data_IF_771493254352
#
_entry.id   IF_771493254352
#
_cell.length_a   1.000
_cell.length_b   1.000
_cell.length_c   1.000
_cell.angle_alpha   90.00
_cell.angle_beta   90.00
_cell.angle_gamma   90.00
#
_symmetry.space_group_name_H-M   'P 1'
#
loop_
_entity.id
_entity.type
_entity.pdbx_description
1 polymer ?
#
# COMPACT_ATOMS: atom_id res chain seq x y z
N UNK A 1 -42.23 35.36 -44.58
CA UNK A 1 -41.42 33.72 -45.08
C UNK A 1 -40.92 33.66 -43.47
N UNK A 2 -41.60 33.03 -42.59
CA UNK A 2 -41.01 32.04 -41.57
C UNK A 2 -40.23 30.94 -41.51
N UNK A 3 -38.93 31.32 -41.75
CA UNK A 3 -38.40 30.07 -41.86
C UNK A 3 -36.68 30.15 -40.26
N UNK A 4 -37.91 29.36 -39.33
CA UNK A 4 -36.92 28.22 -38.37
C UNK A 4 -35.73 28.66 -37.63
N UNK A 5 -35.89 29.08 -36.55
CA UNK A 5 -36.28 29.20 -35.11
C UNK A 5 -34.97 27.75 -35.02
N UNK A 6 -34.15 27.92 -34.36
CA UNK A 6 -33.52 26.82 -33.54
C UNK A 6 -31.67 27.03 -33.79
N UNK A 7 -30.98 27.31 -33.35
CA UNK A 7 -29.89 26.82 -32.58
C UNK A 7 -29.57 27.34 -31.21
N UNK A 8 -30.04 26.93 -30.18
CA UNK A 8 -29.66 26.90 -28.95
C UNK A 8 -28.89 26.01 -28.83
N UNK A 9 -27.90 25.51 -29.63
CA UNK A 9 -26.89 24.61 -28.78
C UNK A 9 -26.68 25.10 -27.03
N UNK A 10 -27.26 24.53 -26.59
CA UNK A 10 -26.65 24.21 -25.02
C UNK A 10 -25.70 23.19 -25.14
N UNK A 11 -24.30 23.86 -25.16
CA UNK A 11 -23.29 23.20 -24.85
C UNK A 11 -23.40 22.53 -23.12
N UNK A 12 -24.11 21.42 -23.25
CA UNK A 12 -24.42 20.66 -21.76
C UNK A 12 -22.63 19.49 -21.98
N UNK A 13 -21.53 20.37 -21.14
CA UNK A 13 -20.32 19.90 -20.92
C UNK A 13 -20.53 18.54 -20.16
N UNK A 14 -20.45 17.58 -20.75
CA UNK A 14 -20.37 16.33 -19.79
C UNK A 14 -19.27 15.97 -19.09
N UNK A 15 -19.41 16.95 -17.77
CA UNK A 15 -18.22 17.03 -16.58
C UNK A 15 -18.40 15.62 -16.24
N UNK A 16 -18.20 14.83 -16.09
CA UNK A 16 -18.17 13.71 -15.30
C UNK A 16 -18.13 14.14 -13.88
N UNK A 17 -19.14 13.92 -13.26
CA UNK A 17 -19.10 13.65 -11.16
C UNK A 17 -17.93 13.28 -11.05
N UNK A 18 -17.19 13.76 -10.76
CA UNK A 18 -15.63 13.33 -9.74
C UNK A 18 -16.44 13.29 -8.32
N UNK A 19 -16.67 11.99 -7.82
CA UNK A 19 -17.39 12.86 -6.48
C UNK A 19 -15.92 12.66 -5.45
N UNK A 20 -15.88 13.68 -4.70
CA UNK A 20 -14.84 13.72 -3.69
C UNK A 20 -14.09 12.26 -2.86
N UNK A 21 -15.42 11.67 -2.80
CA UNK A 21 -14.81 10.07 -2.41
C UNK A 21 -13.94 9.28 -2.93
N UNK A 22 -13.95 9.35 -4.73
CA UNK A 22 -12.93 8.69 -5.09
C UNK A 22 -11.59 9.27 -5.05
N UNK A 23 -11.24 10.33 -4.53
CA UNK A 23 -9.91 10.85 -4.43
C UNK A 23 -9.40 10.50 -2.61
N UNK A 24 -10.42 9.77 -1.97
CA UNK A 24 -9.82 9.58 -0.56
C UNK A 24 -9.56 8.16 -0.82
N UNK A 25 -8.00 8.10 -1.27
CA UNK A 25 -7.09 7.03 -0.44
C UNK A 25 -7.10 6.91 1.03
N UNK A 26 -8.13 5.73 1.10
CA UNK A 26 -8.97 5.67 2.58
C UNK A 26 -7.94 5.10 3.58
N UNK A 27 -7.18 5.39 4.34
CA UNK A 27 -5.97 4.78 5.50
C UNK A 27 -6.26 3.56 5.58
N UNK A 28 -6.43 2.31 5.24
CA UNK A 28 -7.20 0.95 5.75
C UNK A 28 -6.62 1.05 7.37
N UNK A 29 -7.27 1.90 8.08
CA UNK A 29 -7.16 1.56 9.82
C UNK A 29 -7.73 0.03 10.17
N UNK A 30 -7.71 -0.70 10.26
CA UNK A 30 -7.91 -2.56 11.15
C UNK A 30 -7.60 -2.46 12.33
N UNK A 31 -8.38 -2.10 13.24
CA UNK A 31 -8.38 -2.42 14.62
C UNK A 31 -8.64 -4.12 15.45
N UNK A 32 -7.75 -4.46 15.90
CA UNK A 32 -7.72 -5.45 16.41
C UNK A 32 -7.15 -6.87 15.72
N UNK A 33 -6.14 -5.75 14.55
CA UNK A 33 -5.16 -6.63 13.68
C UNK A 33 -3.88 -6.38 13.97
N UNK A 34 -2.97 -7.15 13.86
CA UNK A 34 -1.71 -6.73 13.61
C UNK A 34 -0.71 -7.24 12.11
N UNK A 35 0.25 -6.96 11.67
CA UNK A 35 1.20 -7.28 11.06
C UNK A 35 2.09 -8.15 11.75
N UNK A 36 2.10 -9.19 11.97
CA UNK A 36 3.73 -9.99 12.41
C UNK A 36 4.67 -10.13 11.88
N UNK A 37 5.98 -10.80 12.62
CA UNK A 37 7.11 -11.06 11.97
C UNK A 37 7.87 -9.96 11.04
N UNK A 38 6.98 -9.15 10.20
CA UNK A 38 8.00 -8.27 9.74
C UNK A 38 7.86 -6.58 10.14
N UNK A 39 8.08 -6.68 11.45
CA UNK A 39 8.52 -5.62 11.69
C UNK A 39 9.83 -5.37 12.20
N UNK A 40 10.50 -4.04 11.40
CA UNK A 40 11.53 -3.66 11.20
C UNK A 40 12.31 -2.75 12.06
N UNK A 41 11.38 -2.10 13.22
CA UNK A 41 11.27 -0.80 13.81
C UNK A 41 10.57 -0.59 14.77
N UNK A 42 10.60 -0.86 16.18
CA UNK A 42 9.69 -0.78 17.44
C UNK A 42 10.36 0.46 18.53
N UNK A 43 9.05 1.23 18.70
CA UNK A 43 9.24 2.64 19.26
C UNK A 43 8.20 3.04 20.17
N UNK A 44 8.30 3.80 21.38
CA UNK A 44 7.10 4.38 21.89
C UNK A 44 6.83 5.85 21.29
N UNK A 45 5.59 5.74 21.06
CA UNK A 45 5.26 7.02 20.61
C UNK A 45 3.99 7.97 20.80
N UNK A 46 3.66 8.87 21.69
CA UNK A 46 2.78 9.47 21.75
C UNK A 46 1.39 9.12 21.24
N UNK A 47 1.36 9.59 19.91
CA UNK A 47 -0.18 8.80 19.01
C UNK A 47 0.25 8.35 17.68
N UNK A 48 -0.86 7.82 16.83
CA UNK A 48 -0.68 7.16 15.75
C UNK A 48 -0.34 8.11 14.90
N UNK A 49 -0.09 9.33 14.56
CA UNK A 49 0.10 9.85 13.36
C UNK A 49 1.57 10.37 13.35
N UNK A 50 2.14 9.69 14.42
CA UNK A 50 3.52 9.90 14.88
C UNK A 50 4.42 9.00 13.80
N UNK A 51 3.82 7.43 14.47
CA UNK A 51 4.07 6.36 13.75
C UNK A 51 4.25 6.74 11.70
N UNK A 52 3.22 7.16 11.11
CA UNK A 52 3.13 8.07 9.96
C UNK A 52 4.25 8.81 9.48
N UNK A 53 4.23 9.74 10.05
CA UNK A 53 5.46 10.33 9.78
C UNK A 53 7.11 9.64 9.69
N UNK A 54 7.29 9.16 10.85
CA UNK A 54 8.18 7.84 10.87
C UNK A 54 8.33 6.73 10.12
N UNK A 55 7.52 6.56 9.61
CA UNK A 55 7.03 5.45 8.36
C UNK A 55 7.62 6.05 7.21
N UNK A 56 7.35 7.36 7.15
CA UNK A 56 6.83 8.02 5.88
C UNK A 56 8.60 8.35 5.39
N UNK A 57 9.35 8.54 6.69
CA UNK A 57 11.06 8.49 6.60
C UNK A 57 11.90 7.20 6.15
N UNK A 58 11.21 6.26 6.01
CA UNK A 58 11.88 5.14 6.12
C UNK A 58 11.09 4.75 4.61
N UNK A 59 12.44 4.46 3.39
CA UNK A 59 11.75 4.49 2.36
C UNK A 59 11.31 2.47 2.13
N UNK A 60 11.63 1.87 3.39
CA UNK A 60 10.99 0.59 3.38
C UNK A 60 10.05 0.06 4.31
N UNK A 61 9.16 1.16 4.57
CA UNK A 61 8.13 1.04 5.38
C UNK A 61 7.31 0.80 4.30
N UNK A 62 6.11 -0.37 4.77
CA UNK A 62 5.13 -0.41 3.87
C UNK A 62 3.95 -0.01 4.84
N UNK A 63 3.81 -0.66 5.69
CA UNK A 63 2.56 -0.42 7.08
C UNK A 63 3.53 -0.25 8.38
N UNK A 64 2.19 0.34 9.53
CA UNK A 64 3.17 0.05 10.69
C UNK A 64 1.68 -0.60 11.72
N UNK A 65 1.88 -0.88 12.97
CA UNK A 65 0.95 -1.73 13.97
C UNK A 65 1.30 -0.41 14.62
N UNK A 66 0.11 -0.02 15.62
CA UNK A 66 -0.21 0.78 16.46
C UNK A 66 -1.16 0.32 17.76
N UNK A 67 0.16 0.31 19.23
CA UNK A 67 -1.15 0.47 19.97
C UNK A 67 -1.46 1.50 20.98
N UNK A 68 -2.46 1.73 21.36
CA UNK A 68 -3.19 2.85 21.71
C UNK A 68 -2.75 3.12 22.95
N UNK A 69 -2.71 1.73 24.18
CA UNK A 69 -2.66 1.68 25.43
C UNK A 69 -1.60 2.02 25.66
N UNK A 70 -0.23 1.12 24.99
CA UNK A 70 0.57 1.32 25.25
C UNK A 70 1.91 1.95 24.73
N UNK A 71 1.03 2.59 23.78
CA UNK A 71 1.75 3.79 23.28
C UNK A 71 2.86 3.27 22.26
N UNK A 72 2.51 2.43 21.77
CA UNK A 72 4.03 1.35 20.89
C UNK A 72 3.37 1.73 19.40
N UNK A 73 4.36 1.95 18.70
CA UNK A 73 4.59 1.99 17.01
C UNK A 73 4.87 0.77 16.69
N UNK A 74 4.81 -0.15 15.44
CA UNK A 74 5.58 -1.02 15.22
C UNK A 74 5.67 -0.67 13.29
N UNK A 75 6.85 -0.17 13.18
CA UNK A 75 6.82 -0.12 11.46
C UNK A 75 7.61 -1.79 10.97
N UNK A 76 6.35 -2.02 9.37
CA UNK A 76 6.26 -3.13 9.01
C UNK A 76 6.97 -3.04 7.45
N UNK A 77 7.74 -3.36 6.99
CA UNK A 77 8.56 -3.66 5.96
C UNK A 77 7.27 -3.87 4.51
N UNK A 78 6.27 -5.05 5.52
CA UNK A 78 5.26 -5.82 4.48
C UNK A 78 4.15 -5.03 4.80
N UNK A 79 3.01 -5.45 3.92
CA UNK A 79 1.65 -5.11 4.14
C UNK A 79 1.09 -6.40 4.13
N UNK A 80 -0.26 -6.37 4.89
CA UNK A 80 -1.35 -7.83 4.53
C UNK A 80 -1.62 -8.24 3.50
N UNK A 81 -1.57 -7.32 2.46
CA UNK A 81 -1.62 -7.95 1.27
C UNK A 81 -1.00 -9.14 0.72
N UNK A 82 0.50 -8.25 1.22
CA UNK A 82 1.85 -9.14 0.67
C UNK A 82 1.91 -10.56 1.33
N UNK A 83 1.84 -10.32 2.89
CA UNK A 83 1.95 -11.30 4.13
C UNK A 83 0.48 -12.00 4.82
N UNK A 84 -0.46 -12.21 3.84
CA UNK A 84 -2.15 -12.45 4.35
C UNK A 84 -1.86 -13.76 5.67
N UNK A 85 -1.42 -14.37 6.01
CA UNK A 85 -0.76 -15.51 6.39
C UNK A 85 -0.04 -14.77 7.90
N UNK A 86 0.62 -13.60 7.89
CA UNK A 86 0.72 -13.01 9.03
C UNK A 86 0.18 -11.88 9.76
N UNK A 87 -1.10 -11.60 8.93
CA UNK A 87 -1.96 -10.66 9.31
C UNK A 87 -2.66 -11.09 10.26
N UNK A 88 -2.65 -11.01 11.60
CA UNK A 88 -3.25 -11.73 12.71
C UNK A 88 -4.31 -11.18 13.51
N UNK A 89 -4.96 -11.74 14.16
CA UNK A 89 -5.96 -11.03 14.73
C UNK A 89 -5.47 -10.45 16.16
N UNK A 90 -5.12 -9.44 16.86
CA UNK A 90 -4.45 -8.88 18.15
C UNK A 90 -5.42 -7.72 19.01
N UNK A 91 -5.94 -7.76 19.34
CA UNK A 91 -7.30 -6.68 19.94
C UNK A 91 -6.99 -5.45 20.68
N UNK A 92 -5.27 -5.63 21.14
CA UNK A 92 -4.68 -4.33 21.51
C UNK A 92 -4.40 -3.57 20.71
N UNK A 93 -4.17 -3.80 19.24
CA UNK A 93 -3.36 -2.93 18.01
C UNK A 93 -4.31 -2.62 16.71
N UNK A 94 -3.93 -1.73 16.13
CA UNK A 94 -4.32 -1.55 15.00
C UNK A 94 -3.45 -1.36 13.81
N UNK A 95 -3.69 -1.86 12.61
CA UNK A 95 -2.66 -2.38 11.85
C UNK A 95 -3.43 -0.83 11.04
N UNK A 96 -2.20 -0.45 9.97
CA UNK A 96 -2.42 0.92 9.15
C UNK A 96 -1.22 0.53 7.81
N UNK A 97 -1.97 0.82 6.77
CA UNK A 97 -1.38 0.40 5.23
C UNK A 97 -0.95 1.76 5.20
N UNK A 98 0.78 2.44 4.65
CA UNK A 98 1.03 3.48 4.31
C UNK A 98 0.53 3.31 2.36
N UNK A 99 0.04 4.57 2.31
CA UNK A 99 -1.09 4.69 0.76
C UNK A 99 -0.11 5.47 -0.06
N UNK A 100 1.08 6.50 0.48
CA UNK A 100 1.96 7.29 -0.07
C UNK A 100 3.34 7.32 0.02
N UNK A 101 3.74 7.72 -1.20
CA UNK A 101 5.57 7.77 -1.26
C UNK A 101 6.23 6.99 -0.57
N UNK A 102 5.53 5.80 -0.78
CA UNK A 102 6.19 4.05 -0.13
C UNK A 102 6.70 3.53 -1.38
N UNK A 103 7.89 3.16 -1.85
CA UNK A 103 8.63 2.11 -2.72
C UNK A 103 8.11 1.14 -2.69
N UNK A 104 7.52 0.94 -4.18
CA UNK A 104 6.57 -0.34 -4.51
C UNK A 104 7.57 -1.66 -4.22
N UNK A 105 6.58 -2.91 -3.67
CA UNK A 105 7.44 -3.90 -3.22
C UNK A 105 8.68 -4.78 -4.43
N UNK A 106 9.71 -5.04 -4.20
CA UNK A 106 10.50 -5.86 -4.87
C UNK A 106 11.21 -4.55 -5.80
N UNK A 107 10.86 -3.42 -6.10
CA UNK A 107 11.49 -2.29 -6.57
C UNK A 107 12.95 -1.58 -6.34
N UNK A 108 13.34 -1.83 -5.32
CA UNK A 108 14.62 -1.38 -4.70
C UNK A 108 14.92 -2.53 -3.62
N UNK A 109 16.51 -2.90 -3.61
CA UNK A 109 17.37 -4.14 -3.43
C UNK A 109 17.43 -4.04 -1.73
N UNK A 110 17.02 -2.97 -0.90
CA UNK A 110 16.79 -2.56 0.57
C UNK A 110 15.34 -3.31 0.60
N UNK A 111 14.13 -3.57 -0.38
CA UNK A 111 12.99 -3.87 -0.17
C UNK A 111 12.65 -5.29 -0.50
N UNK A 112 13.12 -6.25 -1.19
CA UNK A 112 13.17 -7.37 -1.85
C UNK A 112 11.75 -7.93 -1.49
N UNK A 113 11.10 -8.40 -2.53
CA UNK A 113 10.12 -9.13 -2.53
C UNK A 113 10.70 -10.89 -2.34
N UNK A 114 9.92 -11.87 -1.91
CA UNK A 114 9.94 -13.09 -1.60
C UNK A 114 9.76 -14.02 -3.26
N UNK A 115 8.68 -13.18 -3.62
CA UNK A 115 8.13 -14.04 -5.27
C UNK A 115 7.81 -12.69 -6.06
N UNK A 116 7.60 -13.26 -6.95
CA UNK A 116 6.38 -12.35 -8.33
C UNK A 116 4.97 -12.11 -7.64
N UNK A 117 4.68 -13.42 -6.86
CA UNK A 117 3.14 -13.72 -6.56
C UNK A 117 2.50 -12.44 -5.70
N UNK A 118 3.96 -12.40 -4.55
CA UNK A 118 4.06 -11.31 -3.46
C UNK A 118 3.04 -9.92 -4.24
N UNK A 119 4.48 -9.88 -5.04
CA UNK A 119 4.38 -8.52 -5.45
C UNK A 119 2.86 -8.07 -6.06
N UNK A 120 2.57 -8.89 -6.98
CA UNK A 120 1.56 -8.82 -7.56
C UNK A 120 0.22 -8.77 -6.41
N UNK A 121 0.32 -9.70 -5.84
CA UNK A 121 -0.61 -9.63 -4.67
C UNK A 121 -0.66 -8.23 -3.68
N UNK A 122 0.20 -7.53 -3.26
CA UNK A 122 1.04 -6.22 -2.88
C UNK A 122 0.44 -5.15 -3.63
N UNK A 123 1.13 -5.09 -4.95
CA UNK A 123 0.82 -3.80 -5.57
C UNK A 123 -0.62 -3.73 -6.24
N UNK A 124 -0.84 -4.83 -6.78
CA UNK A 124 -2.66 -4.95 -7.70
C UNK A 124 -2.09 -5.41 -9.21
N UNK A 125 -3.32 -5.53 -9.40
CA UNK A 125 -3.41 -6.13 -11.16
C UNK A 125 -2.44 -5.28 -12.10
N UNK A 126 -2.67 -4.00 -11.89
CA UNK A 126 -1.59 -3.19 -12.82
C UNK A 126 -0.55 -3.10 -12.61
N UNK A 127 0.12 -4.00 -12.17
CA UNK A 127 1.78 -4.44 -11.99
C UNK A 127 2.64 -4.39 -13.07
N UNK A 128 3.25 -3.73 -13.51
CA UNK A 128 3.56 -3.93 -14.94
C UNK A 128 4.85 -5.51 -15.11
N UNK A 129 5.23 -6.12 -15.89
CA UNK A 129 6.33 -6.68 -16.38
C UNK A 129 7.03 -6.48 -16.09
N UNK A 130 8.53 -6.88 -15.03
CA UNK A 130 9.51 -6.02 -15.14
C UNK A 130 10.69 -7.16 -14.18
N UNK A 131 11.45 -6.48 -14.22
CA UNK A 131 13.14 -6.92 -13.36
C UNK A 131 12.53 -6.27 -11.91
N UNK A 132 12.76 -7.53 -10.82
CA UNK A 132 12.13 -6.79 -9.32
C UNK A 132 13.26 -7.88 -8.79
N UNK A 133 13.41 -7.06 -7.64
CA UNK A 133 14.59 -7.58 -6.46
C UNK A 133 13.79 -8.77 -5.99
N UNK A 134 14.21 -9.74 -5.30
CA UNK A 134 13.44 -10.89 -4.96
C UNK A 134 14.66 -11.62 -4.18
N UNK A 135 13.79 -11.54 -2.91
CA UNK A 135 14.36 -12.75 -1.70
C UNK A 135 14.02 -13.66 -1.14
N UNK A 136 13.81 -14.77 -2.07
CA UNK A 136 12.91 -16.16 -1.51
C UNK A 136 13.29 -16.40 0.00
N UNK A 137 14.34 -16.19 0.00
CA UNK A 137 15.33 -17.27 1.48
C UNK A 137 14.82 -16.21 2.69
N UNK A 138 14.55 -14.90 2.50
CA UNK A 138 14.95 -13.36 3.25
C UNK A 138 16.11 -13.48 4.33
N UNK A 139 17.06 -13.83 3.14
CA UNK A 139 18.08 -13.48 3.76
C UNK A 139 18.98 -11.77 3.96
N UNK A 140 17.49 -10.97 3.42
CA UNK A 140 18.86 -9.65 2.88
C UNK A 140 19.43 -9.51 1.63
N UNK A 141 19.45 -10.07 0.84
CA UNK A 141 20.10 -10.34 -0.53
C UNK A 141 19.17 -10.73 -1.29
N UNK A 142 18.67 -9.75 -1.94
CA UNK A 142 17.84 -9.30 -3.01
C UNK A 142 18.66 -10.09 -4.34
N UNK A 143 18.33 -10.78 -5.50
CA UNK A 143 18.58 -10.98 -6.69
C UNK A 143 18.09 -10.23 -7.64
N UNK A 144 17.96 -9.99 -8.69
CA UNK A 144 17.16 -9.06 -9.98
C UNK A 144 17.08 -10.15 -10.52
N UNK A 145 15.49 -10.53 -10.65
CA UNK A 145 14.71 -11.66 -11.36
C UNK A 145 13.38 -10.99 -12.31
N UNK A 146 13.47 -11.34 -13.60
CA UNK A 146 12.41 -10.73 -14.11
C UNK A 146 10.51 -11.59 -13.73
N UNK A 147 9.59 -10.61 -13.39
CA UNK A 147 8.53 -11.17 -13.18
C UNK A 147 7.80 -11.03 -14.31
N UNK A 148 7.14 -11.85 -14.92
CA UNK A 148 5.78 -11.36 -15.76
C UNK A 148 4.53 -11.41 -15.14
N UNK A 149 4.02 -10.26 -15.17
CA UNK A 149 2.56 -9.87 -14.20
C UNK A 149 1.44 -10.43 -14.82
N UNK A 150 1.68 -10.73 -16.05
CA UNK A 150 0.21 -11.04 -16.99
C UNK A 150 0.22 -12.47 -17.04
N UNK A 151 0.83 -13.56 -16.81
CA UNK A 151 0.92 -14.87 -16.47
C UNK A 151 0.22 -14.96 -15.31
N UNK A 152 -0.99 -15.51 -15.45
CA UNK A 152 -1.69 -16.51 -14.14
C UNK A 152 -0.58 -17.72 -13.85
N UNK A 153 -0.32 -17.57 -12.93
CA UNK A 153 0.43 -18.92 -12.73
C UNK A 153 -0.52 -19.75 -12.27
#
# INVERSE_FOLDING_TARGET
MLWIFRYFLACVSFTNLVTAGDQCRIEINIRGMALKDFVFKRMTVAAPHICDFLCKREITCQSYNFNRKEQICELNNRTKDARPENFRSDPAWFYIRRLSGRAPLGSIPELPARSCQEIKANEGKDTASNKYWLDPSGTGKGILVYCNMHLEG
#
